data_IF_574986754701
#
_entry.id   IF_574986754701
#
_cell.length_a   1.000
_cell.length_b   1.000
_cell.length_c   1.000
_cell.angle_alpha   90.00
_cell.angle_beta   90.00
_cell.angle_gamma   90.00
#
_symmetry.space_group_name_H-M   'P 1'
#
loop_
_entity.id
_entity.type
_entity.pdbx_description
1 polymer ?
#
# COMPACT_ATOMS: atom_id res chain seq x y z
N UNK A 1 19.55 21.83 -14.96
CA UNK A 1 19.30 21.61 -13.95
C UNK A 1 19.43 19.51 -13.46
N UNK A 2 20.37 19.34 -13.62
CA UNK A 2 21.16 17.69 -13.40
C UNK A 2 20.57 17.35 -12.23
N UNK A 3 19.64 16.90 -11.62
CA UNK A 3 18.70 16.55 -10.53
C UNK A 3 19.74 15.34 -9.76
N UNK A 4 20.45 15.30 -9.13
CA UNK A 4 22.16 14.65 -8.78
C UNK A 4 21.10 13.50 -8.12
N UNK A 5 20.86 12.58 -9.08
CA UNK A 5 20.11 11.21 -8.53
C UNK A 5 21.22 10.72 -7.67
N UNK A 6 21.41 10.79 -6.50
CA UNK A 6 21.86 9.70 -5.20
C UNK A 6 21.80 8.19 -5.76
N UNK A 7 23.45 7.81 -5.91
CA UNK A 7 23.52 6.50 -6.20
C UNK A 7 22.61 5.26 -5.41
N UNK A 8 21.76 4.51 -6.20
CA UNK A 8 21.03 3.50 -5.61
C UNK A 8 21.76 2.73 -4.40
N UNK A 9 21.25 2.69 -2.93
CA UNK A 9 21.68 1.93 -2.35
C UNK A 9 22.03 0.41 -2.52
N UNK A 10 23.02 -0.08 -1.95
CA UNK A 10 22.96 -1.69 -2.41
C UNK A 10 22.30 -2.40 -1.73
N UNK A 11 22.14 -3.71 -1.53
CA UNK A 11 21.34 -4.71 -1.09
C UNK A 11 21.59 -4.57 0.51
N UNK A 12 23.18 -4.22 0.81
CA UNK A 12 23.69 -4.29 2.01
C UNK A 12 23.30 -3.48 2.67
N UNK A 13 23.02 -2.30 1.96
CA UNK A 13 22.70 -0.72 2.80
C UNK A 13 21.54 -0.77 3.30
N UNK A 14 20.58 -1.50 2.15
CA UNK A 14 19.39 -1.44 2.21
C UNK A 14 19.05 -2.60 3.83
N UNK A 15 19.74 -3.86 3.83
CA UNK A 15 19.41 -4.63 4.62
C UNK A 15 20.02 -4.04 6.00
N UNK A 16 20.99 -3.14 5.69
CA UNK A 16 21.63 -2.40 7.28
C UNK A 16 20.71 -1.57 8.13
N UNK A 17 19.95 -1.17 6.92
CA UNK A 17 18.83 0.04 7.28
C UNK A 17 17.71 -0.43 8.01
N UNK A 18 17.13 -1.33 7.38
CA UNK A 18 15.87 -2.03 7.56
C UNK A 18 16.27 -2.59 9.15
N UNK A 19 17.35 -3.36 9.61
CA UNK A 19 18.09 -4.15 10.60
C UNK A 19 17.80 -2.83 11.85
N UNK A 20 18.50 -1.78 11.03
CA UNK A 20 18.54 -0.68 12.17
C UNK A 20 16.66 -0.07 13.00
N UNK A 21 15.83 0.32 11.62
CA UNK A 21 14.67 0.66 12.32
C UNK A 21 13.74 -0.95 12.75
N UNK A 22 14.06 -1.99 12.80
CA UNK A 22 13.90 -2.76 13.35
C UNK A 22 13.86 -2.82 14.82
N UNK A 23 15.54 -3.00 15.02
CA UNK A 23 15.92 -2.88 16.19
C UNK A 23 15.35 -1.76 17.44
N UNK A 24 15.36 -0.47 16.64
CA UNK A 24 14.87 1.03 17.34
C UNK A 24 13.43 0.53 17.34
N UNK A 25 12.66 -0.31 16.88
CA UNK A 25 10.96 -0.01 16.57
C UNK A 25 9.87 0.83 15.85
N UNK A 26 11.26 1.30 14.95
CA UNK A 26 10.78 2.21 14.14
C UNK A 26 9.68 1.65 12.80
N UNK A 27 8.56 1.16 13.31
CA UNK A 27 7.31 0.74 13.08
C UNK A 27 6.36 1.26 11.62
N UNK A 28 6.66 3.12 12.30
CA UNK A 28 6.41 3.94 11.62
C UNK A 28 7.11 4.12 9.56
N UNK A 29 8.69 3.76 9.98
CA UNK A 29 9.34 3.94 8.71
C UNK A 29 8.93 2.89 7.55
N UNK A 30 8.64 1.76 8.38
CA UNK A 30 8.55 0.59 8.01
C UNK A 30 7.77 0.48 6.75
N UNK A 31 5.83 0.50 7.88
CA UNK A 31 4.65 1.07 7.42
C UNK A 31 5.34 2.36 6.11
N UNK A 32 5.11 3.38 6.06
CA UNK A 32 5.89 4.34 5.36
C UNK A 32 6.48 3.32 3.62
N UNK A 33 7.52 2.72 4.22
CA UNK A 33 8.49 2.18 2.87
C UNK A 33 7.75 1.40 2.25
N UNK A 34 6.82 -0.22 3.07
CA UNK A 34 5.65 -1.01 2.50
C UNK A 34 4.61 0.23 1.59
N UNK A 35 3.92 1.17 2.10
CA UNK A 35 3.38 1.95 1.39
C UNK A 35 3.66 2.40 -0.34
N UNK A 36 4.81 3.40 -0.03
CA UNK A 36 5.63 3.24 -1.09
C UNK A 36 5.84 2.38 -2.09
N UNK A 37 6.61 1.19 -1.38
CA UNK A 37 6.45 0.36 -3.08
C UNK A 37 5.07 -0.29 -2.99
N UNK A 38 4.25 -0.38 -2.41
CA UNK A 38 2.74 -0.86 -3.02
C UNK A 38 2.53 0.09 -3.78
N UNK A 39 2.16 1.44 -3.76
CA UNK A 39 2.21 2.40 -4.98
C UNK A 39 2.81 2.43 -5.95
N UNK A 40 4.07 1.79 -5.96
CA UNK A 40 5.04 1.73 -7.17
C UNK A 40 4.61 0.49 -8.03
N UNK A 41 4.26 -0.81 -7.22
CA UNK A 41 3.87 -1.70 -7.58
C UNK A 41 2.42 -2.07 -7.97
N UNK A 42 1.61 -1.51 -7.45
CA UNK A 42 0.76 -1.47 -8.16
C UNK A 42 0.70 -0.52 -9.31
N UNK A 43 1.49 0.50 -9.75
CA UNK A 43 1.13 1.04 -11.25
C UNK A 43 2.27 0.05 -12.16
N UNK A 44 3.14 -0.86 -11.42
CA UNK A 44 4.05 -1.46 -12.10
C UNK A 44 2.46 -2.73 -12.86
N UNK A 45 1.97 -2.85 -12.28
CA UNK A 45 1.18 -4.30 -12.60
C UNK A 45 -0.31 -3.71 -13.19
N UNK A 46 -0.25 -2.46 -13.65
CA UNK A 46 -1.31 -1.75 -14.75
C UNK A 46 -2.32 -1.08 -13.52
N UNK A 47 -2.62 -1.21 -12.54
CA UNK A 47 -3.65 -0.51 -11.71
C UNK A 47 -3.80 0.78 -12.19
N UNK A 48 -4.58 1.31 -11.84
CA UNK A 48 -4.86 3.46 -11.89
C UNK A 48 -5.14 4.14 -10.95
N UNK A 49 -4.04 4.12 -9.88
CA UNK A 49 -4.02 4.85 -8.67
C UNK A 49 -5.20 6.23 -8.60
N UNK A 50 -6.02 6.49 -8.06
CA UNK A 50 -7.42 6.78 -7.81
C UNK A 50 -6.89 8.05 -6.20
N UNK A 51 -6.46 7.45 -5.81
CA UNK A 51 -5.94 8.34 -4.76
C UNK A 51 -4.98 7.45 -3.14
N UNK A 52 -4.30 8.46 -2.67
CA UNK A 52 -3.64 7.85 -1.40
C UNK A 52 -4.86 7.88 -0.48
N UNK A 53 -4.39 7.53 0.72
CA UNK A 53 -4.88 7.62 2.02
C UNK A 53 -4.64 9.46 2.43
N UNK A 54 -3.37 10.11 2.33
CA UNK A 54 -3.47 11.39 2.13
C UNK A 54 -4.60 12.51 1.86
N UNK A 55 -4.61 11.70 0.68
CA UNK A 55 -5.99 12.72 -0.31
C UNK A 55 -7.10 12.86 -0.04
N UNK A 56 -7.65 11.88 1.28
CA UNK A 56 -8.80 11.85 1.32
C UNK A 56 -9.02 11.90 2.98
N UNK A 57 -8.19 12.19 3.76
CA UNK A 57 -8.16 12.77 5.25
C UNK A 57 -8.42 14.10 5.55
N UNK A 58 -9.91 13.79 6.12
CA UNK A 58 -10.88 14.52 6.58
C UNK A 58 -11.98 14.69 5.76
N UNK A 59 -12.05 13.95 4.42
CA UNK A 59 -12.95 13.90 3.72
C UNK A 59 -14.00 12.66 4.11
N UNK A 60 -13.24 12.15 4.66
CA UNK A 60 -14.61 10.89 5.05
C UNK A 60 -15.02 10.79 5.67
N UNK A 61 -15.82 12.22 6.58
CA UNK A 61 -16.87 12.30 7.32
C UNK A 61 -18.22 12.64 6.06
N UNK A 62 -16.96 13.83 5.34
CA UNK A 62 -18.30 14.28 4.35
C UNK A 62 -18.19 13.54 2.90
N UNK A 63 -17.55 12.39 2.47
CA UNK A 63 -17.78 11.44 1.65
C UNK A 63 -19.35 10.04 2.16
N UNK A 64 -19.22 10.12 3.66
CA UNK A 64 -20.40 9.03 4.39
C UNK A 64 -21.81 10.05 4.44
N UNK A 65 -21.83 11.06 4.33
CA UNK A 65 -22.42 11.95 4.95
C UNK A 65 -23.12 11.35 6.62
N UNK A 66 -22.28 11.27 7.11
CA UNK A 66 -22.40 11.34 8.63
C UNK A 66 -20.96 11.29 9.32
N UNK A 67 -20.96 11.90 10.97
CA UNK A 67 -19.76 11.57 11.06
C UNK A 67 -19.15 10.40 11.64
N UNK A 68 -18.31 10.60 11.26
CA UNK A 68 -17.13 9.57 11.37
C UNK A 68 -16.15 9.68 11.98
N UNK A 69 -15.27 8.81 12.93
CA UNK A 69 -13.60 8.66 13.22
C UNK A 69 -13.19 7.81 12.43
N UNK A 70 -13.33 7.04 11.12
CA UNK A 70 -13.07 5.72 10.18
C UNK A 70 -11.58 6.64 9.54
N UNK A 71 -10.92 5.31 8.92
CA UNK A 71 -9.62 5.95 8.31
C UNK A 71 -9.84 5.65 6.96
N UNK A 72 -9.31 6.15 6.12
CA UNK A 72 -9.43 5.90 4.56
C UNK A 72 -8.76 4.99 4.46
N UNK A 73 -8.54 3.91 3.43
CA UNK A 73 -7.70 2.82 3.08
C UNK A 73 -6.35 3.54 2.39
N UNK A 74 -5.12 3.11 2.40
CA UNK A 74 -3.45 3.08 1.77
C UNK A 74 -4.00 4.01 0.73
N UNK A 75 -4.65 3.17 -0.41
CA UNK A 75 -4.73 3.36 -1.59
C UNK A 75 -6.38 2.90 -2.19
N UNK A 76 -6.94 3.75 -3.17
CA UNK A 76 -8.49 3.71 -3.55
C UNK A 76 -7.42 3.65 -5.22
N UNK A 77 -7.70 2.48 -6.00
CA UNK A 77 -7.11 2.27 -7.15
C UNK A 77 -8.43 1.05 -8.31
N UNK A 78 -8.24 1.75 -9.82
CA UNK A 78 -8.68 0.82 -10.43
C UNK A 78 -7.90 -0.03 -11.08
N UNK A 79 -8.53 -1.63 -11.01
CA UNK A 79 -7.36 -2.91 -11.57
C UNK A 79 -7.01 -3.17 -13.29
N UNK A 80 -6.63 -3.71 -13.30
CA UNK A 80 -6.18 -3.63 -15.17
C UNK A 80 -7.73 -4.01 -15.68
N UNK A 81 -8.52 -4.78 -14.88
CA UNK A 81 -10.10 -4.85 -15.61
C UNK A 81 -10.58 -3.85 -15.61
N UNK A 82 -10.54 -2.52 -14.75
CA UNK A 82 -11.14 -1.70 -14.25
C UNK A 82 -11.79 -1.62 -13.34
N UNK A 83 -12.02 -2.30 -12.60
CA UNK A 83 -12.67 -2.78 -11.31
C UNK A 83 -12.41 -1.79 -10.23
N UNK A 84 -13.32 -1.21 -9.61
CA UNK A 84 -12.94 -0.20 -8.33
C UNK A 84 -12.80 -0.79 -7.10
N UNK A 85 -11.40 -0.55 -6.82
CA UNK A 85 -11.02 -1.35 -4.97
C UNK A 85 -10.19 -0.62 -4.21
N UNK A 86 -10.25 -0.93 -3.34
CA UNK A 86 -9.36 -0.49 -1.92
C UNK A 86 -8.26 -1.34 -1.59
N UNK A 87 -7.32 -0.72 -1.58
CA UNK A 87 -5.90 -1.42 -1.00
C UNK A 87 -4.85 -1.04 0.36
N UNK A 88 -4.72 -2.54 1.24
CA UNK A 88 -4.10 -1.70 2.36
C UNK A 88 -3.16 -2.62 2.18
N UNK A 89 -1.86 -1.87 2.00
CA UNK A 89 -0.70 -2.18 2.37
C UNK A 89 -0.20 -2.50 3.60
N UNK A 90 0.85 -3.77 3.87
CA UNK A 90 1.02 -4.50 5.29
C UNK A 90 2.86 -4.75 5.26
N UNK A 91 3.51 -3.81 5.52
CA UNK A 91 5.02 -4.41 5.71
C UNK A 91 5.20 -5.01 6.75
N UNK A 92 6.31 -6.60 6.68
CA UNK A 92 7.11 -7.12 7.48
C UNK A 92 8.85 -6.58 7.37
N UNK A 93 9.00 -6.98 8.28
CA UNK A 93 10.37 -6.43 8.55
C UNK A 93 10.84 -8.00 9.79
N UNK A 94 10.54 -9.09 9.66
CA UNK A 94 10.78 -10.21 10.40
C UNK A 94 10.20 -11.31 9.80
N UNK A 95 10.94 -12.45 9.85
CA UNK A 95 10.66 -13.95 9.27
C UNK A 95 9.37 -14.30 10.28
N UNK A 96 9.23 -13.71 11.21
CA UNK A 96 8.26 -14.35 12.08
C UNK A 96 6.39 -13.50 11.79
N UNK A 97 7.40 -12.05 10.96
CA UNK A 97 5.80 -11.30 10.55
C UNK A 97 5.17 -11.84 9.55
N UNK A 98 6.01 -12.57 8.35
CA UNK A 98 6.18 -12.94 7.14
C UNK A 98 6.66 -14.37 6.88
N UNK A 99 6.55 -15.13 6.42
CA UNK A 99 6.80 -16.62 5.91
C UNK A 99 6.42 -16.37 4.62
N UNK A 100 7.77 -16.85 3.67
CA UNK A 100 7.71 -17.73 2.51
C UNK A 100 7.54 -19.10 2.76
N UNK A 101 5.73 -19.41 2.16
CA UNK A 101 5.62 -20.94 2.07
C UNK A 101 6.19 -21.66 1.15
N UNK A 102 5.57 -23.50 1.53
CA UNK A 102 6.51 -24.02 0.37
C UNK A 102 6.91 -24.14 -1.02
N UNK A 103 5.19 -23.41 -1.02
CA UNK A 103 4.73 -22.82 -2.23
C UNK A 103 5.42 -21.79 -3.23
N UNK A 104 6.22 -21.08 -2.26
CA UNK A 104 6.95 -20.03 -2.68
C UNK A 104 5.99 -18.44 -2.43
N UNK A 105 4.74 -18.68 -1.47
CA UNK A 105 4.02 -17.70 -1.50
C UNK A 105 4.24 -16.89 -0.30
N UNK A 106 3.82 -15.31 -0.04
CA UNK A 106 3.84 -14.56 1.62
C UNK A 106 2.55 -15.81 2.06
N UNK A 107 2.83 -15.63 3.36
CA UNK A 107 1.82 -16.01 4.36
C UNK A 107 0.97 -14.95 4.46
N UNK A 108 -0.36 -15.17 4.84
CA UNK A 108 -1.65 -14.27 4.64
C UNK A 108 -1.65 -13.01 5.86
N UNK A 109 -1.85 -12.20 5.08
CA UNK A 109 -1.64 -10.79 6.53
C UNK A 109 -2.65 -10.85 7.28
N UNK A 110 -2.41 -11.10 8.63
CA UNK A 110 -3.24 -10.77 10.23
C UNK A 110 -4.07 -9.76 9.86
N UNK A 111 -5.24 -9.82 9.81
CA UNK A 111 -6.40 -8.54 9.17
C UNK A 111 -7.09 -9.18 10.67
N UNK A 112 -7.87 -7.92 11.28
CA UNK A 112 -8.25 -7.90 12.54
C UNK A 112 -9.93 -8.26 12.42
N UNK A 113 -10.56 -9.04 13.40
CA UNK A 113 -11.62 -9.67 12.55
C UNK A 113 -12.08 -8.36 11.95
N UNK A 114 -12.71 -7.39 12.63
CA UNK A 114 -13.42 -5.85 12.18
C UNK A 114 -13.01 -5.16 10.47
N UNK A 115 -11.71 -5.28 10.06
CA UNK A 115 -11.21 -5.10 9.06
C UNK A 115 -11.56 -6.23 8.01
N UNK A 116 -12.29 -7.64 8.33
CA UNK A 116 -12.45 -8.73 7.27
C UNK A 116 -13.94 -8.55 7.32
N UNK A 117 -14.82 -7.88 7.91
CA UNK A 117 -16.57 -7.89 7.59
C UNK A 117 -16.14 -7.61 5.89
N UNK A 118 -17.62 -7.60 5.06
CA UNK A 118 -17.93 -6.90 4.16
C UNK A 118 -18.27 -5.79 4.15
N UNK A 119 -19.38 -5.37 4.83
CA UNK A 119 -19.96 -4.46 5.62
C UNK A 119 -19.25 -3.09 5.75
N UNK A 120 -18.09 -4.02 6.04
CA UNK A 120 -17.00 -3.04 6.35
C UNK A 120 -15.88 -2.73 5.32
N UNK A 121 -15.87 -3.11 3.90
CA UNK A 121 -15.63 -2.93 2.35
C UNK A 121 -16.75 -1.36 1.86
N UNK A 122 -17.83 -1.93 1.97
CA UNK A 122 -19.03 -1.34 1.36
C UNK A 122 -19.12 0.46 2.43
N UNK A 123 -18.80 0.45 3.64
CA UNK A 123 -19.15 1.47 4.65
C UNK A 123 -17.71 2.09 4.24
N UNK A 124 -16.97 1.09 4.25
CA UNK A 124 -14.90 1.87 3.75
C UNK A 124 -15.58 2.67 2.65
N UNK A 125 -15.85 2.33 1.38
CA UNK A 125 -15.87 2.71 0.23
C UNK A 125 -17.20 3.75 -0.54
N UNK A 126 -17.79 4.62 0.85
CA UNK A 126 -18.90 5.28 -0.02
C UNK A 126 -18.47 6.16 -0.96
N UNK A 127 -17.53 5.96 -2.06
CA UNK A 127 -17.27 6.05 -3.35
C UNK A 127 -18.30 5.63 -3.49
N UNK A 128 -19.17 6.26 -4.23
CA UNK A 128 -20.52 6.03 -5.45
C UNK A 128 -19.71 5.42 -6.19
N UNK A 129 -19.94 4.13 -6.44
CA UNK A 129 -19.76 3.20 -7.72
C UNK A 129 -20.64 3.55 -8.74
N UNK A 130 -19.98 4.78 -9.95
CA UNK A 130 -21.40 4.98 -10.97
C UNK A 130 -22.08 4.08 -11.44
N UNK A 131 -21.73 2.93 -11.63
CA UNK A 131 -22.52 1.52 -11.76
C UNK A 131 -22.67 0.69 -10.21
N UNK A 132 -24.07 0.14 -10.36
CA UNK A 132 -24.38 -0.76 -9.32
C UNK A 132 -23.21 -1.92 -9.02
N UNK A 133 -22.62 -1.97 -8.11
CA UNK A 133 -21.52 -3.21 -8.33
C UNK A 133 -20.64 -3.47 -6.82
N UNK A 134 -20.32 -4.15 -6.87
CA UNK A 134 -19.72 -4.55 -5.75
C UNK A 134 -17.90 -3.61 -5.39
N UNK A 135 -18.07 -3.16 -4.83
CA UNK A 135 -16.90 -3.02 -4.16
C UNK A 135 -15.84 -3.72 -3.40
N UNK A 136 -14.93 -3.94 -4.31
CA UNK A 136 -13.31 -5.02 -4.53
C UNK A 136 -12.44 -4.55 -3.09
N UNK A 137 -12.06 -5.66 -1.88
CA UNK A 137 -11.13 -5.04 -1.33
C UNK A 137 -9.43 -5.63 -1.62
N UNK A 138 -7.89 -5.17 -1.71
CA UNK A 138 -6.91 -5.60 -1.64
C UNK A 138 -6.31 -5.75 -0.28
N UNK A 139 -5.55 -6.86 -0.21
CA UNK A 139 -4.45 -6.51 0.97
C UNK A 139 -2.70 -6.65 0.38
N UNK A 140 -2.10 -5.59 -0.03
CA UNK A 140 -0.65 -5.79 -0.50
C UNK A 140 -0.18 -6.80 1.19
N UNK A 141 0.70 -7.12 0.90
CA UNK A 141 1.30 -7.98 1.36
C UNK A 141 3.10 -7.65 1.16
N UNK A 142 3.85 -6.69 1.98
CA UNK A 142 5.06 -6.66 1.73
C UNK A 142 5.92 -6.94 2.70
N UNK A 143 7.13 -7.88 1.86
CA UNK A 143 8.19 -8.87 3.01
C UNK A 143 9.21 -8.21 2.64
N UNK A 144 10.19 -7.28 3.54
CA UNK A 144 11.35 -6.35 3.28
C UNK A 144 12.30 -6.97 3.93
N UNK A 145 11.89 -8.32 4.29
CA UNK A 145 13.27 -9.04 4.25
C UNK A 145 14.09 -9.60 3.38
N UNK A 146 12.74 -10.96 2.86
CA UNK A 146 13.18 -11.06 1.71
C UNK A 146 12.94 -10.36 0.32
N UNK A 147 12.37 -9.16 0.08
CA UNK A 147 12.03 -8.20 -0.96
C UNK A 147 11.24 -8.92 -2.07
N UNK A 148 10.04 -9.06 -1.44
CA UNK A 148 8.72 -9.42 -1.76
C UNK A 148 7.49 -9.03 -1.46
N UNK A 149 7.09 -8.73 -2.43
CA UNK A 149 5.26 -8.43 -1.95
C UNK A 149 3.70 -9.65 -2.61
N UNK A 150 3.10 -9.57 -2.20
CA UNK A 150 1.97 -10.15 -2.92
C UNK A 150 0.62 -9.37 -2.49
N UNK A 151 -0.60 -9.58 -3.58
CA UNK A 151 -1.70 -9.44 -3.49
C UNK A 151 -2.53 -10.30 -2.77
N UNK A 152 -3.44 -10.04 -1.84
CA UNK A 152 -4.45 -10.94 -1.66
C UNK A 152 -5.80 -9.94 -1.81
N UNK A 153 -6.81 -10.98 -2.30
CA UNK A 153 -7.88 -10.33 -2.52
C UNK A 153 -8.75 -11.27 -1.07
N UNK A 154 -9.49 -9.81 -0.55
CA UNK A 154 -10.52 -10.45 0.24
C UNK A 154 -11.54 -10.52 -0.28
N UNK A 155 -12.04 -12.07 -0.03
CA UNK A 155 -13.36 -12.44 -0.24
C UNK A 155 -14.42 -12.11 0.24
N UNK A 156 -15.63 -12.48 -0.23
CA UNK A 156 -17.05 -12.32 0.82
C UNK A 156 -17.10 -12.89 1.68
N UNK A 157 -16.34 -14.13 2.23
CA UNK A 157 -16.52 -14.29 3.86
C UNK A 157 -15.43 -14.06 4.76
N UNK A 158 -14.61 -13.19 4.03
CA UNK A 158 -13.21 -12.23 4.69
C UNK A 158 -12.17 -13.10 4.85
N UNK A 159 -11.71 -14.13 3.95
CA UNK A 159 -10.75 -14.95 3.44
C UNK A 159 -9.79 -14.58 2.63
N UNK A 160 -8.83 -14.41 3.14
CA UNK A 160 -7.68 -13.63 1.77
C UNK A 160 -7.20 -14.96 1.17
N UNK A 161 -7.07 -14.41 -0.54
CA UNK A 161 -6.62 -15.68 -1.65
C UNK A 161 -5.55 -14.72 -1.94
N UNK A 162 -4.50 -15.43 -2.35
CA UNK A 162 -3.33 -14.94 -3.00
C UNK A 162 -3.83 -14.67 -4.44
N UNK A 163 -3.14 -13.45 -5.45
CA UNK A 163 -3.67 -13.23 -6.31
C UNK A 163 -2.52 -12.93 -7.25
N UNK A 164 -1.71 -14.44 -7.55
CA UNK A 164 -0.72 -14.54 -8.52
C UNK A 164 0.10 -15.07 -7.94
N UNK A 165 1.45 -14.98 -8.08
CA UNK A 165 2.60 -15.19 -7.53
C UNK A 165 3.53 -14.24 -7.05
N UNK A 166 4.28 -13.91 -6.17
CA UNK A 166 5.51 -12.81 -5.23
C UNK A 166 5.92 -12.13 -6.26
N UNK A 167 5.89 -10.64 -6.19
CA UNK A 167 6.78 -10.08 -7.09
C UNK A 167 8.00 -9.71 -6.35
N UNK A 168 9.32 -9.31 -7.13
CA UNK A 168 10.36 -8.87 -6.56
C UNK A 168 9.92 -7.82 -6.53
N UNK A 169 10.48 -7.06 -5.46
CA UNK A 169 10.60 -5.41 -4.81
C UNK A 169 11.64 -5.07 -4.37
N UNK A 170 12.83 -5.10 -5.08
CA UNK A 170 14.27 -5.02 -4.53
C UNK A 170 14.87 -3.50 -4.56
N UNK A 171 14.66 -3.57 -6.32
CA UNK A 171 14.88 -2.03 -7.25
C UNK A 171 13.81 -1.18 -6.60
N UNK A 172 12.34 -1.12 -5.78
CA UNK A 172 11.59 -0.53 -5.35
C UNK A 172 11.96 0.14 -4.65
N UNK A 173 12.26 -1.24 -3.18
CA UNK A 173 12.90 -0.44 -2.08
C UNK A 173 14.14 0.31 -2.45
N UNK A 174 15.33 -0.10 -2.55
CA UNK A 174 16.25 0.48 -3.31
C UNK A 174 15.94 2.04 -3.74
N UNK A 175 15.12 2.64 -5.07
CA UNK A 175 14.89 3.62 -5.22
C UNK A 175 14.07 4.46 -4.34
N UNK A 176 12.90 3.75 -3.76
CA UNK A 176 12.08 5.02 -2.80
C UNK A 176 13.35 5.10 -1.21
N UNK A 177 14.57 4.48 -1.23
CA UNK A 177 15.11 4.54 0.02
C UNK A 177 16.08 5.52 -0.28
N UNK A 178 16.93 5.32 -1.44
CA UNK A 178 17.43 7.14 -2.47
C UNK A 178 16.89 8.34 -2.25
N UNK A 179 15.54 8.17 -3.08
CA UNK A 179 14.52 9.42 -2.67
C UNK A 179 14.66 10.23 -1.64
N UNK A 180 14.93 9.50 -0.03
CA UNK A 180 14.38 9.63 1.27
C UNK A 180 15.32 9.09 2.13
N UNK A 181 16.99 9.61 2.45
CA UNK A 181 17.69 8.89 3.02
C UNK A 181 17.85 9.12 4.38
N UNK A 182 16.60 9.81 4.83
CA UNK A 182 16.12 9.70 6.37
C UNK A 182 14.52 10.30 6.18
N UNK A 183 13.68 8.87 6.32
CA UNK A 183 11.96 9.03 6.52
C UNK A 183 11.83 9.73 7.76
N UNK A 184 11.54 10.52 7.58
CA UNK A 184 10.74 10.83 9.01
C UNK A 184 9.72 9.92 9.25
N UNK A 185 8.95 10.86 10.29
CA UNK A 185 7.82 10.01 10.99
C UNK A 185 6.51 9.69 10.10
N UNK A 186 6.59 11.19 9.54
CA UNK A 186 5.23 11.73 8.48
C UNK A 186 6.55 12.08 7.12
N UNK A 187 6.22 11.18 6.10
CA UNK A 187 6.32 12.17 4.38
C UNK A 187 5.17 12.44 4.29
N UNK A 188 4.63 13.13 3.45
CA UNK A 188 3.63 13.01 2.37
C UNK A 188 3.13 12.36 1.31
N UNK A 189 2.87 11.92 1.40
CA UNK A 189 2.21 10.35 0.36
C UNK A 189 2.57 10.69 -1.27
N UNK A 190 1.31 11.72 -1.37
CA UNK A 190 1.28 12.57 -2.94
C UNK A 190 2.26 12.80 -3.86
N UNK A 191 3.43 12.96 -3.40
CA UNK A 191 4.78 13.55 -3.85
C UNK A 191 5.03 11.79 -5.15
N UNK A 192 4.75 10.83 -4.64
CA UNK A 192 5.69 10.23 -5.57
C UNK A 192 5.20 8.73 -6.56
N UNK A 193 3.74 9.30 -6.67
CA UNK A 193 2.54 8.70 -7.50
C UNK A 193 2.88 8.99 -9.36
N UNK A 194 3.59 9.97 -9.38
CA UNK A 194 3.75 10.42 -11.05
C UNK A 194 2.60 10.78 -11.18
N UNK A 195 2.03 11.64 -10.13
CA UNK A 195 0.71 12.36 -10.54
C UNK A 195 1.48 13.89 -11.49
N UNK A 196 0.58 13.84 -12.86
CA UNK A 196 0.52 15.24 -13.36
C UNK A 196 0.01 16.15 -12.56
N UNK A 197 0.09 17.29 -11.90
CA UNK A 197 -0.86 17.94 -11.01
C UNK A 197 -2.17 18.47 -12.27
N UNK A 198 -3.38 17.71 -11.33
CA UNK A 198 -4.47 18.11 -11.67
C UNK A 198 -4.76 19.80 -11.58
N UNK A 199 -4.80 20.26 -12.65
CA UNK A 199 -5.32 21.79 -12.50
C UNK A 199 -6.65 21.92 -11.93
N UNK A 200 -6.35 22.77 -10.90
CA UNK A 200 -8.30 23.15 -10.24
C UNK A 200 -9.29 23.22 -11.07
N UNK A 201 -10.09 22.33 -11.71
CA UNK A 201 -10.66 22.83 -12.44
C UNK A 201 -12.53 22.20 -11.28
N UNK A 202 -12.20 23.24 -10.37
CA UNK A 202 -14.04 23.23 -9.90
C UNK A 202 -14.08 24.85 -9.88
N UNK A 203 -14.41 25.59 -10.66
CA UNK A 203 -15.57 26.29 -10.52
C UNK A 203 -16.33 26.49 -11.58
#
# INVERSE_FOLDING_TARGET
MTADHDPLPDAAAVAARLKRWRLSRNYVAIGNLGEHVTGRLLVALGYQLLGAQDDFLGMVPAVLGFPSTAKPEDFVAADPDGRLLTVNSKASVSPRSCTVTTTGDLSRPHIARGQRAVDYTTLRASLISPLDGDAYSQVMKVDLVNMKAQVFDVGDAGQLQPVGPPHDIGDSVAAVLACWRDMPRCCRKSACTGRVPTRRLIR
#
